data_IF_828459303407
#
_entry.id   IF_828459303407
#
_cell.length_a   1.000
_cell.length_b   1.000
_cell.length_c   1.000
_cell.angle_alpha   90.00
_cell.angle_beta   90.00
_cell.angle_gamma   90.00
#
_symmetry.space_group_name_H-M   'P 1'
#
loop_
_entity.id
_entity.type
_entity.pdbx_description
1 polymer ?
#
# COMPACT_ATOMS: atom_id res chain seq x y z
N UNK A 1 -44.27 -8.15 13.38
CA UNK A 1 -43.97 -6.83 14.16
C UNK A 1 -42.36 -7.45 14.10
N UNK A 2 -41.64 -6.17 12.96
CA UNK A 2 -40.17 -6.40 13.02
C UNK A 2 -39.65 -6.91 14.94
N UNK A 3 -38.90 -7.33 14.83
CA UNK A 3 -37.68 -7.34 16.01
C UNK A 3 -37.34 -5.55 16.91
N UNK A 4 -37.71 -5.85 18.00
CA UNK A 4 -37.32 -3.86 18.64
C UNK A 4 -35.77 -3.98 18.53
N UNK A 5 -34.91 -5.01 18.30
CA UNK A 5 -33.38 -4.41 18.31
C UNK A 5 -32.99 -4.94 16.71
N UNK A 6 -33.85 -5.31 15.91
CA UNK A 6 -33.20 -5.35 14.26
C UNK A 6 -33.75 -4.09 14.07
N UNK A 7 -34.95 -3.08 14.46
CA UNK A 7 -35.42 -2.13 14.44
C UNK A 7 -34.13 -0.73 15.03
N UNK A 8 -33.62 -1.29 16.02
CA UNK A 8 -32.52 -0.91 17.13
C UNK A 8 -31.36 -0.67 16.09
N UNK A 9 -30.57 -1.63 15.26
CA UNK A 9 -29.92 -1.31 14.40
C UNK A 9 -29.92 -0.66 13.54
N UNK A 10 -30.98 -0.84 12.51
CA UNK A 10 -31.15 0.24 11.37
C UNK A 10 -31.59 1.45 12.20
N UNK A 11 -31.81 2.24 12.94
CA UNK A 11 -31.88 3.28 13.49
C UNK A 11 -29.83 3.62 13.40
N UNK A 12 -29.33 3.35 14.50
CA UNK A 12 -27.88 3.22 14.48
C UNK A 12 -27.20 3.22 12.97
N UNK A 13 -27.37 2.21 11.94
CA UNK A 13 -26.80 2.35 10.78
C UNK A 13 -27.09 3.61 10.35
N UNK A 14 -28.39 4.17 9.86
CA UNK A 14 -28.71 5.22 9.50
C UNK A 14 -28.01 6.71 10.35
N UNK A 15 -28.10 6.61 11.50
CA UNK A 15 -27.40 7.65 12.09
C UNK A 15 -25.99 7.33 11.97
N UNK A 16 -25.31 6.65 11.29
CA UNK A 16 -24.00 6.39 10.96
C UNK A 16 -23.57 6.93 9.78
N UNK A 17 -24.31 6.72 8.91
CA UNK A 17 -24.43 6.59 7.89
C UNK A 17 -24.84 8.23 7.01
N UNK A 18 -25.41 8.91 8.08
CA UNK A 18 -25.84 10.71 7.91
C UNK A 18 -24.56 10.94 8.42
N UNK A 19 -24.23 10.98 9.78
CA UNK A 19 -23.06 10.99 10.00
C UNK A 19 -21.40 11.54 9.26
N UNK A 20 -21.62 10.19 8.33
CA UNK A 20 -20.66 10.09 8.04
C UNK A 20 -20.29 11.11 6.31
N UNK A 21 -21.71 10.85 6.05
CA UNK A 21 -21.84 11.77 4.98
C UNK A 21 -21.71 13.10 5.44
N UNK A 22 -22.10 13.30 6.56
CA UNK A 22 -21.75 15.25 6.71
C UNK A 22 -20.28 15.02 6.72
N UNK A 23 -19.36 14.31 7.46
CA UNK A 23 -18.24 14.34 7.13
C UNK A 23 -17.44 14.57 5.72
N UNK A 24 -17.62 16.13 5.62
CA UNK A 24 -17.10 16.92 3.94
C UNK A 24 -14.99 16.23 4.81
N UNK A 25 -14.71 15.37 5.30
CA UNK A 25 -13.05 15.00 5.23
C UNK A 25 -12.38 14.98 3.50
N UNK A 26 -11.97 15.88 3.50
CA UNK A 26 -11.24 15.37 1.39
C UNK A 26 -10.07 15.06 2.34
N UNK A 27 -10.14 13.53 1.68
CA UNK A 27 -9.17 12.90 1.35
C UNK A 27 -7.76 13.18 1.24
N UNK A 28 -6.71 13.13 2.01
CA UNK A 28 -5.43 14.27 1.81
C UNK A 28 -4.41 13.22 0.58
N UNK A 29 -4.29 13.96 -0.79
CA UNK A 29 -3.49 13.79 -1.54
C UNK A 29 -1.98 13.96 -1.15
N UNK A 30 -1.81 12.81 -2.20
CA UNK A 30 0.00 12.59 -2.23
C UNK A 30 0.76 13.60 -2.79
N UNK A 31 2.23 14.44 -3.04
CA UNK A 31 2.46 15.14 -3.89
C UNK A 31 3.91 14.12 -4.45
N UNK A 32 4.48 14.86 -5.26
CA UNK A 32 5.61 14.29 -6.20
C UNK A 32 6.77 14.66 -5.00
N UNK A 33 7.17 15.00 -4.26
CA UNK A 33 7.69 15.52 -3.29
C UNK A 33 7.52 14.44 -1.88
N UNK A 34 6.44 13.77 -2.05
CA UNK A 34 6.29 12.71 -0.63
C UNK A 34 6.79 11.51 -1.12
N UNK A 35 6.25 11.20 -2.60
CA UNK A 35 6.90 10.24 -3.25
C UNK A 35 8.02 9.66 -3.11
N UNK A 36 8.73 10.86 -3.82
CA UNK A 36 10.25 11.25 -4.05
C UNK A 36 10.69 10.38 -2.23
N UNK A 37 9.99 11.11 -1.23
CA UNK A 37 10.74 11.48 -0.30
C UNK A 37 10.61 9.60 0.38
N UNK A 38 9.35 8.71 -0.19
CA UNK A 38 9.35 7.62 0.19
C UNK A 38 10.11 6.35 -0.74
N UNK A 39 10.27 6.74 -2.08
CA UNK A 39 11.22 6.39 -2.99
C UNK A 39 12.50 6.34 -2.44
N UNK A 40 12.62 7.03 -2.18
CA UNK A 40 14.80 7.28 -1.50
C UNK A 40 14.43 6.29 -0.21
N UNK A 41 13.84 6.23 0.81
CA UNK A 41 13.80 5.33 2.00
C UNK A 41 13.69 4.13 1.60
N UNK A 42 13.60 3.30 0.26
CA UNK A 42 13.42 1.77 -0.16
C UNK A 42 14.60 1.39 0.13
N UNK A 43 15.37 0.26 0.41
CA UNK A 43 16.40 -0.57 0.47
C UNK A 43 16.20 -1.17 -1.00
N UNK A 44 17.56 -0.99 -1.77
CA UNK A 44 17.79 -0.99 -2.58
C UNK A 44 18.07 -2.84 -3.01
N UNK A 45 18.57 -3.19 -1.77
CA UNK A 45 19.02 -4.62 -2.16
C UNK A 45 17.86 -5.64 -1.46
N UNK A 46 16.61 -5.27 -1.06
CA UNK A 46 15.77 -6.02 -0.73
C UNK A 46 14.87 -7.20 -2.27
N UNK A 47 14.63 -7.93 -2.08
CA UNK A 47 13.63 -9.03 -3.07
C UNK A 47 12.70 -8.46 -3.50
N UNK A 48 12.34 -8.35 -5.25
CA UNK A 48 11.39 -8.13 -6.31
C UNK A 48 9.87 -8.41 -6.12
N UNK A 49 9.02 -8.33 -5.82
CA UNK A 49 7.15 -9.32 -5.78
C UNK A 49 7.66 -9.75 -7.00
N UNK A 50 6.28 -10.21 -7.15
CA UNK A 50 5.97 -11.42 -8.52
C UNK A 50 6.42 -10.40 -9.79
N UNK A 51 6.23 -9.25 -9.82
CA UNK A 51 6.72 -8.05 -10.96
C UNK A 51 7.93 -8.29 -11.22
N UNK A 52 8.70 -8.87 -10.68
CA UNK A 52 9.94 -8.59 -10.87
C UNK A 52 10.48 -7.02 -10.93
N UNK A 53 9.76 -6.01 -10.22
CA UNK A 53 10.28 -5.20 -10.40
C UNK A 53 11.03 -4.72 -8.69
N UNK A 54 12.11 -4.38 -8.83
CA UNK A 54 13.09 -3.93 -7.94
C UNK A 54 12.99 -2.44 -6.99
N UNK A 55 13.22 -2.74 -6.21
CA UNK A 55 13.58 -0.87 -5.43
C UNK A 55 14.73 -0.63 -6.19
N UNK A 56 15.58 -0.99 -6.38
CA UNK A 56 16.52 -0.73 -7.38
C UNK A 56 16.05 0.34 -8.25
N UNK A 57 15.34 -0.36 -9.69
CA UNK A 57 15.14 0.01 -10.87
C UNK A 57 13.57 1.07 -10.46
N UNK A 58 12.86 1.11 -9.15
CA UNK A 58 12.13 2.11 -8.90
C UNK A 58 13.15 3.58 -8.57
N UNK A 59 13.90 3.07 -7.83
CA UNK A 59 14.83 5.02 -7.47
C UNK A 59 14.93 5.49 -8.99
N UNK A 60 14.83 4.25 -10.07
CA UNK A 60 15.96 4.85 -10.94
C UNK A 60 14.56 5.83 -12.39
N UNK A 61 13.47 5.34 -11.86
CA UNK A 61 12.94 6.18 -13.05
C UNK A 61 12.80 7.27 -13.05
N UNK A 62 12.58 7.70 -14.68
CA UNK A 62 12.42 9.42 -14.56
C UNK A 62 11.41 10.05 -14.03
N UNK A 63 11.42 11.47 -13.63
CA UNK A 63 10.79 12.43 -12.60
C UNK A 63 9.77 12.26 -13.37
N UNK A 64 9.42 12.22 -14.75
CA UNK A 64 8.43 12.40 -15.30
C UNK A 64 6.99 11.47 -15.11
N UNK A 65 7.57 10.14 -14.78
CA UNK A 65 6.87 9.05 -14.40
C UNK A 65 6.36 9.10 -12.65
N UNK A 66 7.15 10.16 -11.77
CA UNK A 66 6.96 10.52 -10.82
C UNK A 66 5.22 11.06 -10.86
N UNK A 67 5.41 12.32 -11.53
CA UNK A 67 3.82 12.77 -11.65
C UNK A 67 3.08 11.57 -11.96
N UNK A 68 3.03 10.63 -12.94
CA UNK A 68 1.72 10.17 -13.34
C UNK A 68 1.93 9.13 -12.18
N UNK A 69 3.05 8.59 -11.54
CA UNK A 69 2.23 7.69 -9.82
C UNK A 69 1.54 8.57 -8.84
N UNK A 70 1.93 10.20 -8.88
CA UNK A 70 1.23 11.05 -7.84
C UNK A 70 -0.10 11.00 -8.47
N UNK A 71 -0.47 10.94 -9.80
CA UNK A 71 -2.20 10.96 -10.38
C UNK A 71 -2.48 9.38 -10.21
N UNK A 72 -2.35 8.81 -10.67
CA UNK A 72 -2.51 7.25 -9.52
C UNK A 72 -3.05 7.20 -8.59
N UNK A 73 -1.99 7.11 -7.74
CA UNK A 73 -2.56 7.49 -6.12
C UNK A 73 -3.34 8.70 -5.59
N UNK A 74 -3.30 9.48 -6.19
CA UNK A 74 -4.74 10.42 -5.42
C UNK A 74 -6.25 10.38 -6.80
N UNK A 75 -6.18 9.53 -7.48
CA UNK A 75 -7.16 9.04 -8.19
C UNK A 75 -7.54 7.76 -7.32
N UNK A 76 -7.04 7.04 -6.97
CA UNK A 76 -7.12 5.77 -6.18
C UNK A 76 -7.60 6.44 -4.57
N UNK A 77 -6.75 7.26 -3.92
CA UNK A 77 -7.36 7.80 -2.82
C UNK A 77 -8.75 8.40 -2.44
N UNK A 78 -8.88 9.13 -3.93
CA UNK A 78 -10.53 9.83 -3.91
C UNK A 78 -11.67 9.07 -3.92
N UNK A 79 -11.08 7.59 -5.04
CA UNK A 79 -12.19 7.10 -5.38
C UNK A 79 -12.35 5.53 -4.26
N UNK A 80 -11.87 5.71 -3.14
CA UNK A 80 -11.26 4.48 -1.96
C UNK A 80 -10.97 3.50 -2.38
N UNK A 81 -9.60 3.18 -3.62
CA UNK A 81 -9.91 2.26 -4.21
C UNK A 81 -8.05 1.79 -3.67
N UNK A 82 -8.19 0.44 -3.03
CA UNK A 82 -7.10 0.39 -2.98
C UNK A 82 -7.30 -1.24 -2.92
N UNK A 83 -5.66 -1.89 -2.87
CA UNK A 83 -5.55 -2.95 -2.94
C UNK A 83 -5.72 -4.26 -1.98
N UNK A 84 -6.84 -5.02 -2.69
CA UNK A 84 -7.07 -6.27 -1.24
C UNK A 84 -6.04 -6.97 -0.67
N UNK A 85 -4.86 -6.93 -1.51
CA UNK A 85 -3.77 -7.84 -0.82
C UNK A 85 -2.72 -6.45 -1.21
N UNK A 86 -2.22 -6.32 0.35
CA UNK A 86 -0.66 -5.44 -0.04
C UNK A 86 0.57 -6.04 0.11
N UNK A 87 0.46 -7.44 0.27
CA UNK A 87 2.08 -8.26 0.42
C UNK A 87 1.61 -9.95 0.22
N UNK A 88 2.07 -10.04 -1.16
CA UNK A 88 2.32 -11.21 -1.61
C UNK A 88 3.81 -11.85 -1.22
N UNK A 89 3.28 -12.61 -0.16
CA UNK A 89 5.20 -13.23 0.02
C UNK A 89 5.60 -14.28 -1.06
N UNK A 90 6.66 -14.23 -1.67
CA UNK A 90 7.55 -14.68 -2.26
C UNK A 90 8.21 -16.14 -1.45
N UNK A 91 7.79 -16.96 -1.25
CA UNK A 91 8.62 -18.58 -0.23
C UNK A 91 9.31 -18.73 -1.15
N UNK A 92 10.59 -18.48 -0.50
CA UNK A 92 11.89 -19.04 -1.35
C UNK A 92 12.77 -19.85 0.27
N UNK A 93 12.27 -21.34 -0.35
CA UNK A 93 13.70 -22.19 0.36
C UNK A 93 14.86 -21.63 0.64
N UNK A 94 15.49 -21.84 0.83
CA UNK A 94 16.88 -21.81 1.43
C UNK A 94 17.64 -22.48 1.66
N UNK A 95 18.16 -23.73 1.34
CA UNK A 95 19.31 -25.00 1.88
C UNK A 95 20.43 -23.93 2.79
N UNK A 96 20.36 -24.28 4.08
CA UNK A 96 21.53 -23.65 4.83
C UNK A 96 22.33 -24.26 4.41
N UNK A 97 23.53 -23.57 3.60
CA UNK A 97 24.73 -24.38 3.35
C UNK A 97 25.41 -24.73 4.60
N UNK A 98 25.87 -26.10 4.92
CA UNK A 98 26.96 -26.29 6.26
C UNK A 98 28.08 -25.52 6.38
N UNK A 99 28.31 -24.32 7.26
CA UNK A 99 29.15 -23.30 7.01
C UNK A 99 30.22 -23.97 7.97
N UNK A 100 30.73 -24.54 6.62
CA UNK A 100 32.45 -25.10 6.49
C UNK A 100 33.05 -23.64 6.67
N UNK A 101 33.96 -23.36 7.90
CA UNK A 101 34.61 -22.07 7.60
C UNK A 101 35.37 -22.31 6.54
N UNK A 102 35.81 -21.35 5.75
CA UNK A 102 37.43 -21.22 4.83
C UNK A 102 38.53 -21.71 5.71
N UNK A 103 39.13 -22.63 5.44
CA UNK A 103 40.77 -22.18 5.86
C UNK A 103 41.38 -21.55 4.94
N UNK A 104 41.69 -20.81 5.47
CA UNK A 104 42.79 -19.80 4.48
C UNK A 104 44.44 -20.83 4.77
N UNK A 105 44.66 -21.56 3.29
CA UNK A 105 46.10 -22.04 3.33
C UNK A 105 46.98 -20.60 3.22
#
# INVERSE_FOLDING_TARGET
>A
MPDPYELQIDIEYLELINKLALVNENVETTSTVEIKKHMSRLKPKQSCGFDAVSNYMIKRIPSGYINCLANCFNTWLKEYRYPDVWTLAIIITLNKLKVGVPRCE
#
